data_IF_074925348139
#
_entry.id   IF_074925348139
#
_cell.length_a   1.000
_cell.length_b   1.000
_cell.length_c   1.000
_cell.angle_alpha   90.00
_cell.angle_beta   90.00
_cell.angle_gamma   90.00
#
_symmetry.space_group_name_H-M   'P 1'
#
loop_
_entity.id
_entity.type
_entity.pdbx_description
1 polymer ?
#
# COMPACT_ATOMS: atom_id res chain seq x y z
N UNK A 1 -20.61 25.22 -6.80
CA UNK A 1 -19.06 24.73 -7.14
C UNK A 1 -18.86 24.51 -5.46
N UNK A 2 -18.87 22.94 -5.13
CA UNK A 2 -18.27 22.97 -3.94
C UNK A 2 -17.06 22.88 -4.03
N UNK A 3 -16.30 23.72 -3.13
CA UNK A 3 -15.02 24.18 -2.66
C UNK A 3 -14.78 22.79 -2.48
N UNK A 4 -14.13 21.49 -2.94
CA UNK A 4 -13.02 20.56 -3.46
C UNK A 4 -11.96 20.78 -2.21
N UNK A 5 -12.18 20.76 -0.71
CA UNK A 5 -11.77 20.26 0.05
C UNK A 5 -10.69 19.40 0.15
N UNK A 6 -9.09 19.19 -0.40
CA UNK A 6 -8.31 18.52 -0.44
C UNK A 6 -8.32 17.14 1.32
N UNK A 7 -8.52 16.44 1.39
CA UNK A 7 -8.60 15.63 2.31
C UNK A 7 -7.09 15.76 3.57
N UNK A 8 -7.68 15.86 5.03
CA UNK A 8 -6.80 16.61 5.52
C UNK A 8 -6.47 14.79 6.76
N UNK A 9 -7.32 14.05 6.08
CA UNK A 9 -6.93 12.61 7.43
C UNK A 9 -7.54 11.51 6.46
N UNK A 10 -6.63 10.10 6.18
CA UNK A 10 -6.75 8.82 5.20
C UNK A 10 -8.33 8.83 5.06
N UNK A 11 -9.38 8.45 5.77
CA UNK A 11 -10.71 8.50 5.71
C UNK A 11 -11.82 9.56 4.94
N UNK A 12 -11.22 10.44 4.52
CA UNK A 12 -11.63 11.44 3.57
C UNK A 12 -11.16 10.96 2.35
N UNK A 13 -10.49 10.13 2.00
CA UNK A 13 -9.94 9.51 0.61
C UNK A 13 -10.86 8.05 0.71
N UNK A 14 -11.64 8.59 -0.78
CA UNK A 14 -12.26 7.34 -1.50
C UNK A 14 -11.45 6.21 -1.71
N UNK A 15 -12.55 4.92 -1.10
CA UNK A 15 -11.85 3.73 -1.45
C UNK A 15 -11.48 3.24 -2.99
N UNK A 16 -12.83 3.69 -3.72
CA UNK A 16 -12.67 3.82 -5.07
C UNK A 16 -11.49 4.20 -5.96
N UNK A 17 -10.53 5.25 -5.22
CA UNK A 17 -9.84 5.96 -5.94
C UNK A 17 -8.27 4.59 -6.30
N UNK A 18 -7.86 4.90 -7.08
CA UNK A 18 -7.05 3.80 -7.74
C UNK A 18 -5.52 4.07 -7.41
N UNK A 19 -4.22 2.74 -7.15
CA UNK A 19 -3.22 2.98 -6.60
C UNK A 19 -2.30 4.34 -7.31
N UNK A 20 -2.50 3.95 -8.66
CA UNK A 20 -2.24 5.24 -9.44
C UNK A 20 -2.52 6.74 -9.55
N UNK A 21 -3.63 6.82 -8.87
CA UNK A 21 -4.01 8.46 -8.60
C UNK A 21 -3.79 8.37 -7.42
N UNK A 22 -4.15 8.02 -5.91
CA UNK A 22 -3.66 8.27 -4.82
C UNK A 22 -1.61 8.53 -4.60
N UNK A 23 -1.09 7.85 -6.09
CA UNK A 23 0.74 8.23 -6.49
C UNK A 23 0.31 9.62 -6.76
N UNK A 24 -0.34 9.79 -7.49
CA UNK A 24 -0.57 11.30 -8.42
C UNK A 24 -0.58 12.10 -7.51
N UNK A 25 -1.46 12.29 -6.78
CA UNK A 25 -1.97 13.20 -5.85
C UNK A 25 -1.01 13.35 -5.15
N UNK A 26 -0.16 11.94 -3.73
CA UNK A 26 0.65 12.38 -3.06
C UNK A 26 1.89 13.01 -4.33
N UNK A 27 2.12 13.01 -5.47
CA UNK A 27 3.29 13.61 -5.56
C UNK A 27 2.69 15.17 -6.06
N UNK A 28 1.65 15.43 -6.37
CA UNK A 28 1.37 16.88 -6.72
C UNK A 28 1.18 17.84 -5.28
N UNK A 29 0.56 16.84 -4.22
CA UNK A 29 1.34 17.90 -2.95
C UNK A 29 2.70 17.92 -2.39
N UNK A 30 3.73 17.03 -2.61
CA UNK A 30 4.81 16.76 -2.22
C UNK A 30 5.75 17.65 -2.93
N UNK A 31 5.13 17.79 -4.01
CA UNK A 31 6.40 18.94 -5.17
C UNK A 31 5.69 19.94 -4.76
N UNK A 32 4.24 20.76 -4.60
CA UNK A 32 4.03 21.80 -4.27
C UNK A 32 4.90 22.32 -2.98
N UNK A 33 5.17 21.49 -1.96
CA UNK A 33 6.02 21.95 -0.72
C UNK A 33 7.14 21.75 -1.03
N UNK A 34 7.92 20.60 -2.02
CA UNK A 34 9.55 20.64 -2.43
C UNK A 34 9.44 22.15 -2.82
N UNK A 35 8.68 22.49 -3.87
CA UNK A 35 9.36 23.71 -4.58
C UNK A 35 8.74 25.43 -3.53
N UNK A 36 8.05 24.90 -2.81
CA UNK A 36 7.93 25.94 -1.79
C UNK A 36 9.53 26.07 -0.79
N UNK A 37 9.74 24.92 -0.15
CA UNK A 37 11.29 24.52 0.81
C UNK A 37 12.18 25.49 -0.29
N UNK A 38 12.36 24.89 -1.45
CA UNK A 38 13.82 25.54 -2.41
C UNK A 38 13.15 26.80 -2.86
N UNK A 39 12.20 27.70 -2.59
CA UNK A 39 11.98 28.78 -3.37
C UNK A 39 11.76 29.06 -5.00
N UNK A 40 11.02 27.70 -5.33
CA UNK A 40 11.16 27.86 -6.69
C UNK A 40 9.47 27.76 -7.30
N UNK A 41 9.47 29.25 -7.74
CA UNK A 41 7.61 29.06 -8.06
C UNK A 41 7.48 30.79 -7.03
N UNK A 42 6.17 30.55 -6.81
CA UNK A 42 5.04 31.35 -6.04
C UNK A 42 5.47 30.65 -4.80
N UNK A 43 5.19 31.80 -3.90
CA UNK A 43 5.53 31.39 -2.23
C UNK A 43 4.06 30.33 -2.40
N UNK A 44 4.21 30.01 -1.59
CA UNK A 44 2.55 29.23 -0.84
C UNK A 44 2.43 30.36 0.62
N UNK A 45 0.98 30.62 0.54
CA UNK A 45 0.50 30.99 1.76
C UNK A 45 0.95 29.69 2.86
N UNK A 46 0.75 30.80 4.74
CA UNK A 46 0.54 29.62 5.14
C UNK A 46 -0.48 28.67 5.11
N UNK A 47 -1.80 29.36 4.89
CA UNK A 47 -2.89 28.21 4.96
C UNK A 47 -2.80 27.13 3.47
N UNK A 48 -2.31 27.32 2.33
CA UNK A 48 -2.04 26.55 1.69
C UNK A 48 -0.54 25.67 1.78
N UNK A 49 0.43 26.30 2.89
CA UNK A 49 1.54 24.80 2.64
C UNK A 49 0.85 24.09 3.87
N UNK A 50 -0.12 24.41 4.82
CA UNK A 50 -0.70 23.41 5.67
C UNK A 50 -1.26 22.73 5.00
N UNK A 51 -2.12 23.01 3.96
CA UNK A 51 -2.90 22.50 3.15
C UNK A 51 -2.47 21.36 2.36
N UNK A 52 -1.52 21.45 2.23
CA UNK A 52 -0.46 20.43 0.70
C UNK A 52 0.33 19.56 1.95
N UNK A 53 0.54 19.97 3.46
CA UNK A 53 0.76 19.33 4.17
C UNK A 53 0.46 17.94 4.68
N UNK A 54 -1.05 18.26 5.17
CA UNK A 54 -2.09 17.18 5.39
C UNK A 54 -2.38 16.48 4.41
N UNK A 55 -2.54 16.84 2.97
CA UNK A 55 -2.88 16.41 1.83
C UNK A 55 -2.02 15.51 1.50
N UNK A 56 -0.89 15.52 1.65
CA UNK A 56 0.39 14.67 1.56
C UNK A 56 0.79 13.50 2.15
N UNK A 57 0.55 13.79 3.92
CA UNK A 57 -0.24 12.71 4.87
C UNK A 57 -0.85 11.83 4.59
N UNK A 58 -2.15 12.58 4.09
CA UNK A 58 -3.12 11.93 4.37
C UNK A 58 -3.01 10.79 3.16
N UNK A 59 -2.68 11.45 1.49
CA UNK A 59 -2.75 9.95 0.49
C UNK A 59 -1.46 9.47 0.55
N UNK A 60 -0.34 9.79 1.25
CA UNK A 60 1.01 8.97 1.54
C UNK A 60 0.40 7.72 2.45
N UNK A 61 0.11 7.77 3.59
CA UNK A 61 -0.82 6.98 4.82
C UNK A 61 -1.61 6.30 3.95
N UNK A 62 -2.56 6.45 3.18
CA UNK A 62 -3.61 5.54 2.47
C UNK A 62 -3.33 4.90 1.22
N UNK A 63 -1.57 5.37 0.37
CA UNK A 63 -0.73 4.95 -0.47
C UNK A 63 -0.19 3.51 0.27
N UNK A 64 0.63 3.97 0.90
CA UNK A 64 1.24 2.71 1.87
C UNK A 64 0.59 1.52 2.41
N UNK A 65 -0.65 1.83 3.13
CA UNK A 65 -1.98 1.16 3.60
C UNK A 65 -2.10 0.25 2.33
N UNK A 66 -2.66 0.53 1.07
CA UNK A 66 -3.34 -0.30 0.10
C UNK A 66 -1.79 -1.07 -0.34
N UNK A 67 -0.70 -0.14 -0.85
CA UNK A 67 0.43 -1.39 -1.37
C UNK A 67 0.90 -1.99 0.14
N UNK A 68 0.87 -2.13 0.94
CA UNK A 68 0.95 -2.85 1.87
C UNK A 68 0.12 -4.52 1.91
N UNK A 69 -1.13 -3.67 1.93
CA UNK A 69 -2.35 -4.83 1.38
C UNK A 69 -2.12 -5.90 0.40
N UNK A 70 -1.50 -5.07 -0.93
CA UNK A 70 -1.54 -5.81 -2.15
C UNK A 70 0.20 -6.67 -2.23
N UNK A 71 0.62 -6.32 -1.55
CA UNK A 71 2.09 -6.95 -1.55
C UNK A 71 1.80 -8.47 -0.54
N UNK A 72 0.84 -8.83 0.03
CA UNK A 72 0.81 -10.60 0.55
C UNK A 72 0.46 -10.89 -0.98
N UNK A 73 -0.31 -10.32 -1.45
CA UNK A 73 -1.49 -10.75 -2.80
C UNK A 73 -0.29 -11.30 -3.80
N UNK A 74 0.62 -10.55 -4.24
CA UNK A 74 1.52 -10.38 -5.07
C UNK A 74 3.06 -11.34 -4.75
N UNK A 75 2.91 -11.14 -3.18
CA UNK A 75 3.99 -12.29 -2.89
C UNK A 75 2.84 -14.03 -3.49
N UNK A 76 1.94 -13.94 -3.08
CA UNK A 76 1.25 -15.48 -3.05
C UNK A 76 1.18 -15.82 -4.56
N UNK A 77 1.00 -14.91 -5.23
CA UNK A 77 0.95 -14.78 -6.83
C UNK A 77 2.59 -15.28 -7.47
N UNK A 78 3.76 -14.61 -6.86
CA UNK A 78 4.73 -14.79 -7.25
C UNK A 78 5.51 -16.17 -6.73
N UNK A 79 4.74 -16.71 -5.58
CA UNK A 79 4.88 -18.25 -5.57
C UNK A 79 4.01 -19.23 -6.09
N UNK A 80 2.92 -18.85 -6.67
CA UNK A 80 1.79 -20.19 -7.57
C UNK A 80 2.97 -19.56 -8.61
N UNK A 81 3.72 -18.98 -9.37
CA UNK A 81 4.23 -18.63 -10.57
C UNK A 81 5.48 -19.85 -10.25
N UNK A 82 5.84 -20.13 -9.33
CA UNK A 82 6.89 -20.53 -9.17
C UNK A 82 8.63 -20.24 -8.52
N UNK A 83 8.33 -18.84 -8.26
CA UNK A 83 9.03 -18.24 -7.32
C UNK A 83 9.86 -18.93 -6.31
N UNK A 84 11.02 -19.22 -5.50
CA UNK A 84 10.67 -19.63 -4.41
C UNK A 84 10.82 -18.82 -3.55
N UNK A 85 11.06 -19.70 -2.08
CA UNK A 85 10.26 -18.68 -0.91
C UNK A 85 11.62 -17.72 -0.55
N UNK A 86 12.95 -18.09 -0.21
CA UNK A 86 13.58 -17.22 -0.66
C UNK A 86 13.74 -16.16 -1.34
N UNK A 87 14.03 -15.87 -2.33
CA UNK A 87 13.48 -14.79 -3.17
C UNK A 87 12.20 -14.01 -3.22
N UNK A 88 11.71 -14.84 -3.06
CA UNK A 88 10.35 -13.72 -2.59
C UNK A 88 10.41 -13.22 -1.56
N UNK A 89 10.66 -14.15 -0.12
CA UNK A 89 11.13 -13.08 0.85
C UNK A 89 12.21 -12.10 0.97
N UNK A 90 13.24 -12.30 0.57
CA UNK A 90 14.10 -11.19 -0.44
C UNK A 90 13.41 -9.99 -1.08
N UNK A 91 12.38 -10.43 -1.90
CA UNK A 91 11.90 -9.11 -2.78
C UNK A 91 10.64 -8.12 -1.94
N UNK A 92 10.37 -9.00 -0.48
CA UNK A 92 9.25 -8.12 0.02
C UNK A 92 10.21 -8.07 1.76
N UNK A 93 11.27 -7.48 1.39
CA UNK A 93 12.20 -7.41 2.81
C UNK A 93 12.12 -7.84 4.36
N UNK A 94 11.84 -9.45 3.75
CA UNK A 94 10.94 -10.45 4.82
C UNK A 94 12.12 -11.74 4.85
N UNK A 95 12.67 -12.16 5.98
CA UNK A 95 13.44 -13.21 5.95
C UNK A 95 12.55 -14.36 5.36
N UNK A 96 13.23 -15.27 4.90
CA UNK A 96 12.61 -16.46 3.97
C UNK A 96 11.58 -17.40 5.17
N UNK A 97 12.29 -17.29 6.45
CA UNK A 97 11.29 -18.02 7.20
C UNK A 97 10.40 -17.74 7.78
N UNK A 98 10.80 -15.95 7.99
CA UNK A 98 9.11 -15.38 8.16
C UNK A 98 8.08 -15.47 7.49
N UNK A 99 8.27 -15.85 5.97
CA UNK A 99 7.51 -15.47 4.79
C UNK A 99 6.00 -16.40 5.00
N UNK A 100 6.47 -17.82 5.28
CA UNK A 100 5.07 -18.63 5.77
C UNK A 100 4.56 -18.45 6.64
N UNK A 101 4.65 -17.88 7.63
CA UNK A 101 4.45 -17.20 9.04
C UNK A 101 3.26 -15.89 8.55
N UNK A 102 3.69 -14.82 8.12
CA UNK A 102 3.30 -13.52 7.86
C UNK A 102 2.13 -13.80 6.49
N UNK A 103 2.32 -14.52 5.59
CA UNK A 103 1.93 -14.93 4.47
C UNK A 103 0.23 -15.67 4.59
N UNK A 104 0.20 -17.10 5.93
CA UNK A 104 -0.71 -17.15 6.35
C UNK A 104 -1.38 -16.45 7.50
N UNK A 105 -0.75 -15.90 8.09
CA UNK A 105 -1.62 -14.86 8.64
C UNK A 105 -2.59 -13.75 8.14
N UNK A 106 -1.62 -13.22 7.17
CA UNK A 106 -2.25 -12.54 5.93
C UNK A 106 -3.74 -13.54 5.61
N UNK A 107 -3.96 -14.86 5.06
CA UNK A 107 -4.39 -15.37 4.41
C UNK A 107 -5.69 -15.94 5.36
N UNK A 108 -5.32 -16.04 6.50
CA UNK A 108 -6.47 -15.70 7.57
C UNK A 108 -6.89 -14.94 8.12
N UNK A 109 -6.73 -13.66 7.35
CA UNK A 109 -7.31 -12.82 8.08
C UNK A 109 -8.37 -12.31 6.94
N UNK A 110 -8.01 -12.20 5.71
CA UNK A 110 -8.87 -12.28 4.68
C UNK A 110 -9.86 -12.97 4.53
N UNK A 111 -9.83 -14.16 4.96
CA UNK A 111 -10.60 -15.33 4.78
C UNK A 111 -11.74 -14.85 6.16
N UNK A 112 -11.42 -14.21 7.04
CA UNK A 112 -12.34 -13.94 8.19
C UNK A 112 -12.92 -12.65 7.50
N UNK A 113 -12.70 -11.79 7.14
CA UNK A 113 -12.82 -10.61 6.50
C UNK A 113 -14.24 -10.94 5.48
N UNK A 114 -14.10 -12.07 4.61
CA UNK A 114 -14.53 -12.42 3.48
C UNK A 114 -13.86 -12.13 2.62
N UNK A 115 -13.01 -11.68 1.87
CA UNK A 115 -12.77 -11.68 1.44
C UNK A 115 -11.59 -12.36 0.25
N UNK A 116 -11.70 -13.27 0.97
CA UNK A 116 -10.98 -14.75 0.29
C UNK A 116 -11.81 -15.97 0.58
N UNK A 117 -11.92 -16.79 -0.92
CA UNK A 117 -12.88 -18.13 -0.53
C UNK A 117 -12.08 -19.39 0.17
N UNK A 118 -12.81 -20.00 0.94
CA UNK A 118 -11.85 -21.40 1.32
C UNK A 118 -11.05 -22.11 0.61
N UNK A 119 -11.53 -22.27 -1.12
CA UNK A 119 -10.49 -22.80 -2.00
C UNK A 119 -9.26 -21.96 -2.17
N UNK A 120 -9.24 -20.53 -2.19
CA UNK A 120 -8.18 -19.49 -2.23
C UNK A 120 -7.56 -19.90 -1.33
N UNK A 121 -7.67 -19.94 -0.04
CA UNK A 121 -7.06 -20.02 1.28
C UNK A 121 -5.99 -20.97 1.52
N UNK A 122 -7.05 -22.02 1.27
CA UNK A 122 -6.09 -23.52 1.09
C UNK A 122 -5.00 -23.57 -0.04
N UNK A 123 -5.24 -23.31 -1.30
CA UNK A 123 -4.22 -23.16 -2.30
C UNK A 123 -2.98 -22.08 -1.68
N UNK A 124 -3.38 -20.80 -1.29
CA UNK A 124 -2.28 -20.19 -0.64
C UNK A 124 -1.55 -20.92 0.37
N UNK A 125 -1.99 -21.58 1.98
CA UNK A 125 -1.20 -22.28 2.52
C UNK A 125 -0.58 -23.57 1.62
N UNK A 126 -0.77 -24.41 0.42
CA UNK A 126 -0.57 -25.17 -0.27
C UNK A 126 1.12 -25.05 -0.53
N UNK A 127 1.30 -23.23 -1.17
CA UNK A 127 2.40 -22.69 -1.72
C UNK A 127 3.45 -22.70 -0.66
N UNK A 128 3.46 -22.50 0.71
CA UNK A 128 4.36 -22.25 1.99
C UNK A 128 4.75 -23.86 2.53
N UNK A 129 3.93 -24.98 1.89
CA UNK A 129 4.42 -25.83 2.67
C UNK A 129 5.72 -27.12 2.25
N UNK A 130 5.98 -26.43 1.05
CA UNK A 130 7.19 -27.36 -0.52
C UNK A 130 8.20 -27.28 0.11
N UNK A 131 8.48 -26.67 0.91
CA UNK A 131 10.34 -26.22 1.01
C UNK A 131 10.72 -27.00 2.76
N UNK A 132 10.05 -27.92 3.32
CA UNK A 132 10.71 -28.86 4.32
C UNK A 132 10.73 -30.17 4.04
N UNK A 133 12.05 -29.75 2.64
CA UNK A 133 12.90 -31.46 2.63
C UNK A 133 14.11 -31.57 2.28
#
# INVERSE_FOLDING_TARGET
>A
MSEHMFPTRPGDISHELLLTELAERYHEHTWSLLRHRNGVGEPLTAEQHTTHTLAALAYGHELAERATAARWSLAADALAAGAGVDATGAAMGTHPDDLPVFLAAWAAQQRRLGLMTDARHQQVLALIRVEVQ
#
